data_IF_699282148911
#
_entry.id   IF_699282148911
#
_cell.length_a   1.000
_cell.length_b   1.000
_cell.length_c   1.000
_cell.angle_alpha   90.00
_cell.angle_beta   90.00
_cell.angle_gamma   90.00
#
_symmetry.space_group_name_H-M   'P 1'
#
loop_
_entity.id
_entity.type
_entity.pdbx_description
1 polymer ?
#
# COMPACT_ATOMS: atom_id res chain seq x y z
N UNK A 1 7.68 2.56 9.76
CA UNK A 1 6.80 2.90 8.23
C UNK A 1 7.77 3.59 7.11
N UNK A 2 7.45 2.76 6.13
CA UNK A 2 8.47 3.34 4.62
C UNK A 2 7.31 3.60 3.57
N UNK A 3 8.10 3.72 2.59
CA UNK A 3 7.11 4.12 0.73
C UNK A 3 8.13 3.52 -0.03
N UNK A 4 7.12 3.41 -0.60
CA UNK A 4 7.21 2.87 -2.46
C UNK A 4 8.01 3.65 -2.85
N UNK A 5 9.06 3.46 -4.09
CA UNK A 5 10.01 3.97 -4.67
C UNK A 5 9.08 4.60 -6.06
N UNK A 6 7.82 3.25 -6.31
CA UNK A 6 6.70 4.16 -7.56
C UNK A 6 6.02 4.62 -7.13
N UNK A 7 4.97 5.23 -8.48
CA UNK A 7 3.59 5.59 -7.62
C UNK A 7 3.30 4.17 -8.33
N UNK A 8 2.30 3.98 -7.54
CA UNK A 8 1.26 2.18 -8.40
C UNK A 8 0.04 2.47 -7.88
N UNK A 9 -0.96 1.55 -8.92
CA UNK A 9 -2.71 1.75 -8.82
C UNK A 9 -2.51 1.76 -10.22
N UNK A 10 -4.72 2.09 -10.50
CA UNK A 10 -5.10 1.85 -11.11
C UNK A 10 -6.11 2.63 -11.17
N UNK A 11 -6.74 3.28 -12.14
CA UNK A 11 -7.85 3.95 -12.19
C UNK A 11 -8.93 3.33 -12.13
N UNK A 12 -8.79 2.12 -13.25
CA UNK A 12 -9.85 0.93 -13.40
C UNK A 12 -10.27 0.11 -12.36
N UNK A 13 -9.21 -0.99 -11.91
CA UNK A 13 -9.09 -1.81 -10.92
C UNK A 13 -8.66 -2.12 -9.41
N UNK A 14 -9.28 -2.23 -8.61
CA UNK A 14 -9.14 -2.23 -7.06
C UNK A 14 -7.22 -2.92 -7.25
N UNK A 15 -6.30 -2.37 -6.37
CA UNK A 15 -5.09 -2.79 -6.49
C UNK A 15 -4.59 -3.44 -5.36
N UNK A 16 -3.95 -4.16 -5.18
CA UNK A 16 -3.73 -5.20 -4.08
C UNK A 16 -2.00 -5.29 -3.86
N UNK A 17 -1.39 -4.85 -2.29
CA UNK A 17 0.08 -5.13 -2.48
C UNK A 17 -0.02 -6.52 -1.26
N UNK A 18 1.40 -6.80 -1.63
CA UNK A 18 2.05 -7.70 -1.23
C UNK A 18 3.32 -8.00 -1.51
N UNK A 19 3.89 -9.10 -0.06
CA UNK A 19 5.13 -9.40 -0.27
C UNK A 19 5.56 -9.98 -1.17
N UNK A 20 6.90 -10.08 -1.64
CA UNK A 20 7.03 -10.74 -2.90
C UNK A 20 7.70 -12.43 -1.60
N UNK A 21 7.71 -13.57 -1.99
CA UNK A 21 7.65 -14.79 -1.06
C UNK A 21 9.17 -14.58 -0.62
N UNK A 22 10.71 -13.97 -1.17
CA UNK A 22 11.66 -14.07 -0.51
C UNK A 22 11.87 -13.13 0.82
N UNK A 23 10.98 -12.06 0.69
CA UNK A 23 10.86 -11.25 1.92
C UNK A 23 9.99 -11.63 2.93
N UNK A 24 9.13 -12.56 2.60
CA UNK A 24 8.53 -13.15 3.28
C UNK A 24 8.86 -14.27 4.19
N UNK A 25 9.82 -15.26 3.86
CA UNK A 25 10.70 -15.98 3.72
C UNK A 25 11.65 -15.55 4.58
N UNK A 26 11.96 -14.60 4.85
CA UNK A 26 13.47 -13.82 5.57
C UNK A 26 12.57 -13.42 6.69
N UNK A 27 11.21 -13.66 7.27
CA UNK A 27 10.76 -13.04 8.49
C UNK A 27 10.15 -11.28 8.31
N UNK A 28 10.30 -10.40 7.11
CA UNK A 28 9.43 -9.73 6.93
C UNK A 28 7.99 -9.40 5.68
N UNK A 29 7.06 -8.83 6.96
CA UNK A 29 5.95 -8.74 6.07
C UNK A 29 5.57 -7.24 5.92
N UNK A 30 4.48 -6.77 4.76
CA UNK A 30 4.55 -5.34 4.44
C UNK A 30 2.90 -5.72 4.30
N UNK A 31 2.44 -4.70 4.82
CA UNK A 31 0.72 -4.78 4.19
C UNK A 31 -0.14 -5.81 4.87
N UNK A 32 0.17 -6.00 6.24
CA UNK A 32 -0.32 -7.32 6.83
C UNK A 32 -2.11 -6.92 7.14
N UNK A 33 -2.61 -5.44 7.32
CA UNK A 33 -3.62 -5.23 7.79
C UNK A 33 -4.60 -4.27 6.51
N UNK A 34 -3.52 -3.57 5.82
CA UNK A 34 -4.26 -2.67 4.56
C UNK A 34 -3.72 -3.07 3.07
N UNK A 35 -4.21 -4.40 3.16
CA UNK A 35 -3.14 -4.48 1.27
C UNK A 35 -4.11 -3.83 0.10
N UNK A 36 -5.04 -3.92 0.32
CA UNK A 36 -6.08 -3.59 -1.08
C UNK A 36 -6.15 -1.57 -0.80
N UNK A 37 -5.88 -1.42 -2.00
CA UNK A 37 -5.94 0.02 -2.43
C UNK A 37 -7.25 -0.11 -3.41
N UNK A 38 -7.73 1.38 -3.14
CA UNK A 38 -8.66 2.22 -3.68
C UNK A 38 -8.97 2.11 -4.84
N UNK A 39 -10.10 1.64 -5.97
CA UNK A 39 -10.04 2.06 -7.38
C UNK A 39 -9.58 3.72 -7.62
N UNK A 40 -8.62 3.84 -8.78
CA UNK A 40 -8.57 5.43 -8.74
C UNK A 40 -7.29 6.17 -8.24
N UNK A 41 -6.80 5.08 -6.73
CA UNK A 41 -5.85 5.61 -6.11
C UNK A 41 -4.33 5.21 -6.52
N UNK A 42 -3.75 6.12 -7.78
CA UNK A 42 -2.25 6.31 -8.07
C UNK A 42 -1.70 6.69 -7.02
N UNK A 43 -1.03 6.11 -6.27
CA UNK A 43 0.25 6.66 -5.40
C UNK A 43 1.35 6.14 -4.57
N UNK A 44 2.38 7.03 -3.77
CA UNK A 44 3.38 5.90 -3.60
C UNK A 44 2.62 5.31 -2.26
N UNK A 45 2.96 4.05 -1.98
CA UNK A 45 2.47 3.12 -1.20
C UNK A 45 3.30 3.93 -0.13
N UNK A 46 2.36 3.90 1.22
CA UNK A 46 3.27 3.87 2.53
C UNK A 46 3.16 2.41 3.01
N UNK A 47 4.23 2.18 3.28
CA UNK A 47 4.69 0.35 3.82
C UNK A 47 4.54 0.25 5.39
N UNK A 48 3.44 -0.03 5.63
CA UNK A 48 3.34 -0.99 6.80
C UNK A 48 4.70 -2.13 6.99
N UNK A 49 5.27 -2.24 7.89
CA UNK A 49 6.69 -3.28 7.72
C UNK A 49 6.56 -3.76 9.19
N UNK A 50 6.61 -5.11 9.42
CA UNK A 50 6.34 -6.05 10.73
C UNK A 50 7.79 -7.05 10.21
N UNK A 51 8.67 -6.96 11.26
CA UNK A 51 9.50 -8.38 11.12
C UNK A 51 9.91 -9.29 12.30
N UNK A 52 9.93 -10.78 11.89
CA UNK A 52 9.99 -11.59 13.26
C UNK A 52 11.57 -11.68 13.61
N UNK A 53 12.14 -10.86 12.85
CA UNK A 53 13.89 -11.28 13.76
C UNK A 53 14.18 -9.69 12.60
N UNK A 54 15.89 -8.94 13.50
CA UNK A 54 15.86 -8.14 12.92
C UNK A 54 16.52 -8.19 11.42
N UNK A 55 15.84 -7.12 10.84
CA UNK A 55 16.41 -6.95 9.29
C UNK A 55 16.91 -6.11 8.60
N UNK A 56 18.12 -5.94 7.88
CA UNK A 56 18.20 -5.23 7.02
C UNK A 56 17.74 -4.44 5.84
N UNK A 57 16.86 -3.42 6.04
CA UNK A 57 16.29 -3.25 4.43
C UNK A 57 17.10 -1.84 3.84
N UNK A 58 17.26 -2.24 2.31
CA UNK A 58 18.17 -1.27 1.46
C UNK A 58 17.16 -0.22 0.87
N UNK A 59 17.21 1.03 0.40
CA UNK A 59 16.45 1.73 -0.73
C UNK A 59 16.67 0.87 -1.70
N UNK A 60 15.37 0.99 -2.16
CA UNK A 60 15.33 0.58 -3.97
C UNK A 60 15.50 -0.94 -3.86
N UNK A 61 15.26 -1.58 -2.92
CA UNK A 61 15.31 -2.97 -2.89
C UNK A 61 14.47 -3.43 -3.30
N UNK A 62 13.76 -4.75 -4.23
CA UNK A 62 12.54 -5.39 -4.84
C UNK A 62 11.53 -5.82 -3.01
N UNK A 63 10.67 -5.45 -2.75
CA UNK A 63 9.90 -6.18 -1.55
C UNK A 63 8.67 -6.87 -1.81
N UNK A 64 8.06 -6.67 -2.74
CA UNK A 64 6.96 -6.92 -3.14
C UNK A 64 6.35 -6.82 -4.45
N UNK A 65 4.83 -6.94 -5.02
CA UNK A 65 4.17 -6.74 -5.95
C UNK A 65 2.89 -6.06 -5.67
N UNK A 66 2.26 -5.91 -6.79
CA UNK A 66 1.06 -5.37 -6.79
C UNK A 66 0.03 -6.36 -7.43
N UNK A 67 -0.97 -6.67 -7.46
CA UNK A 67 -1.99 -7.11 -8.21
C UNK A 67 -3.39 -6.48 -8.11
N UNK A 68 -3.62 -6.19 -9.69
CA UNK A 68 -5.12 -5.30 -10.05
C UNK A 68 -6.33 -6.86 -10.15
N UNK A 69 -7.30 -6.22 -9.42
CA UNK A 69 -8.52 -7.08 -9.67
C UNK A 69 -9.79 -6.15 -10.65
N UNK A 70 -10.20 -6.84 -11.33
CA UNK A 70 -11.55 -6.31 -11.94
C UNK A 70 -12.56 -6.43 -10.77
N UNK A 71 -12.96 -4.72 -10.60
CA UNK A 71 -13.85 -4.38 -10.36
C UNK A 71 -15.30 -5.25 -10.90
N UNK A 72 -16.16 -5.42 -9.64
CA UNK A 72 -17.75 -5.59 -10.02
C UNK A 72 -18.52 -4.34 -9.87
N UNK A 73 -19.75 -4.22 -10.50
CA UNK A 73 -20.78 -2.95 -10.51
C UNK A 73 -19.86 -1.92 -11.20
N UNK A 74 -20.64 -0.13 -10.81
CA UNK A 74 -19.99 0.67 -11.56
C UNK A 74 -19.05 1.52 -10.27
N UNK A 75 -18.05 2.23 -11.09
CA UNK A 75 -17.08 2.72 -10.10
C UNK A 75 -16.71 3.99 -9.74
N UNK A 76 -16.98 3.94 -8.13
CA UNK A 76 -16.64 5.21 -7.82
C UNK A 76 -15.39 5.79 -7.49
N UNK A 77 -14.55 6.55 -7.86
CA UNK A 77 -13.49 6.84 -7.73
C UNK A 77 -12.68 6.92 -6.07
N UNK A 78 -12.02 6.87 -5.91
CA UNK A 78 -11.01 7.23 -4.55
C UNK A 78 -11.34 8.66 -4.33
N UNK A 79 -11.98 9.88 -3.40
CA UNK A 79 -11.77 10.89 -2.97
C UNK A 79 -11.45 11.14 -1.83
N UNK A 80 -10.67 9.99 -1.54
CA UNK A 80 -10.48 10.12 0.04
C UNK A 80 -9.26 10.61 0.79
N UNK A 81 -9.02 10.98 1.86
CA UNK A 81 -7.85 11.53 3.03
C UNK A 81 -6.58 10.95 2.29
N UNK A 82 -6.36 9.60 1.60
CA UNK A 82 -4.66 10.17 1.38
C UNK A 82 -4.46 9.82 -0.15
N UNK A 83 -5.54 11.00 -0.76
CA UNK A 83 -5.20 11.04 -2.62
C UNK A 83 -4.51 11.79 -2.95
N UNK A 84 -3.50 11.74 -3.98
CA UNK A 84 -2.43 12.35 -3.96
C UNK A 84 -1.09 12.30 -3.48
N UNK A 85 -1.19 11.08 -2.53
CA UNK A 85 -0.17 10.96 -1.44
C UNK A 85 1.59 10.75 -2.42
N UNK A 86 2.74 11.63 -2.10
CA UNK A 86 4.03 11.24 -2.46
C UNK A 86 4.93 10.59 -2.19
N UNK A 87 4.58 10.24 -0.65
CA UNK A 87 5.65 9.92 0.48
C UNK A 87 4.76 8.97 1.46
N UNK A 88 5.43 8.65 2.76
CA UNK A 88 4.63 7.70 3.66
C UNK A 88 3.91 9.38 4.22
N UNK A 89 2.46 8.57 4.44
CA UNK A 89 1.72 9.26 5.23
C UNK A 89 1.46 8.81 6.43
N UNK A 90 1.62 9.03 7.75
CA UNK A 90 0.90 8.99 8.46
C UNK A 90 -0.76 8.66 9.37
N UNK A 91 -1.17 7.91 9.87
CA UNK A 91 -2.42 8.02 9.96
C UNK A 91 -3.51 8.41 10.01
N UNK A 92 -4.50 8.80 9.52
CA UNK A 92 -5.34 10.13 9.80
C UNK A 92 -6.85 9.50 10.05
N UNK A 93 -6.89 8.67 10.52
CA UNK A 93 -8.33 7.98 11.40
C UNK A 93 -8.68 9.18 12.23
N UNK A 94 -8.14 9.82 12.79
CA UNK A 94 -8.65 10.83 13.89
C UNK A 94 -9.87 11.83 13.11
N UNK A 95 -9.54 12.04 11.84
CA UNK A 95 -10.35 12.95 11.00
C UNK A 95 -11.86 12.01 10.80
N UNK A 96 -11.90 10.75 10.79
CA UNK A 96 -13.42 10.03 10.92
C UNK A 96 -14.38 10.30 12.49
N UNK A 97 -13.41 10.96 13.28
CA UNK A 97 -14.41 11.65 14.52
C UNK A 97 -14.28 13.09 15.07
N UNK A 98 -13.71 13.84 14.13
CA UNK A 98 -14.05 15.40 13.77
C UNK A 98 -15.80 15.21 13.72
N UNK A 99 -16.42 15.77 14.50
CA UNK A 99 -17.63 16.20 13.97
C UNK A 99 -17.86 17.38 12.84
#
# INVERSE_FOLDING_TARGET
>A
LASTLEKMGSHTCASELYANFSTAGCGMFIQTSAPLGHTGAVINWTLEILVAQPIVVYPGMKIGKICFWKNFGELSHYAGRYQGSSNVIASRIHQDFED
#
